data_IF_398229442286
#
_entry.id   IF_398229442286
#
_cell.length_a   1.000
_cell.length_b   1.000
_cell.length_c   1.000
_cell.angle_alpha   90.00
_cell.angle_beta   90.00
_cell.angle_gamma   90.00
#
_symmetry.space_group_name_H-M   'P 1'
#
loop_
_entity.id
_entity.type
_entity.pdbx_description
1 polymer ?
#
# COMPACT_ATOMS: atom_id res chain seq x y z
N UNK A 1 -63.36 -14.50 -18.50
CA UNK A 1 -63.50 -13.58 -17.38
C UNK A 1 -62.49 -13.91 -16.19
N UNK A 2 -61.24 -13.50 -15.66
CA UNK A 2 -60.32 -13.96 -14.87
C UNK A 2 -59.23 -14.78 -15.23
N UNK A 3 -58.19 -13.67 -15.60
CA UNK A 3 -57.08 -13.44 -14.34
C UNK A 3 -56.06 -14.43 -14.40
N UNK A 4 -54.77 -14.25 -14.48
CA UNK A 4 -53.57 -14.17 -13.61
C UNK A 4 -52.28 -13.43 -14.59
N UNK A 5 -52.07 -12.54 -14.76
CA UNK A 5 -51.13 -11.94 -14.78
C UNK A 5 -49.59 -11.52 -13.60
N UNK A 6 -49.39 -12.81 -13.89
CA UNK A 6 -48.04 -13.56 -12.73
C UNK A 6 -47.10 -11.88 -13.17
N UNK A 7 -46.80 -10.96 -12.33
CA UNK A 7 -45.99 -10.38 -12.16
C UNK A 7 -44.53 -10.72 -10.95
N UNK A 8 -43.35 -10.92 -11.87
CA UNK A 8 -42.19 -11.29 -11.94
C UNK A 8 -41.90 -10.32 -10.34
N UNK A 9 -41.22 -9.98 -9.55
CA UNK A 9 -40.44 -9.05 -8.94
C UNK A 9 -38.75 -9.41 -8.94
N UNK A 10 -38.11 -9.26 -9.46
CA UNK A 10 -36.83 -9.23 -9.58
C UNK A 10 -36.18 -8.49 -8.66
N UNK A 11 -35.63 -8.94 -7.51
CA UNK A 11 -35.16 -8.30 -6.50
C UNK A 11 -34.03 -8.54 -6.88
N UNK A 12 -33.05 -7.05 -7.65
CA UNK A 12 -32.25 -7.03 -7.73
C UNK A 12 -31.29 -6.67 -6.20
N UNK A 13 -30.24 -7.26 -5.94
CA UNK A 13 -29.62 -7.43 -4.44
C UNK A 13 -28.42 -6.63 -4.94
N UNK A 14 -28.18 -5.52 -4.78
CA UNK A 14 -27.35 -4.53 -5.31
C UNK A 14 -26.68 -4.91 -3.96
N UNK A 15 -25.01 -6.22 -4.43
CA UNK A 15 -23.97 -6.48 -3.60
C UNK A 15 -23.65 -5.20 -3.43
N UNK A 16 -23.26 -4.22 -2.52
CA UNK A 16 -22.24 -3.02 -2.52
C UNK A 16 -21.22 -3.95 -1.94
N UNK A 17 -20.20 -4.21 -2.78
CA UNK A 17 -18.54 -4.41 -2.36
C UNK A 17 -17.94 -2.82 -1.15
N UNK A 18 -17.87 -3.18 0.01
CA UNK A 18 -17.54 -2.14 0.82
C UNK A 18 -15.73 -2.52 0.71
N UNK A 19 -15.65 -1.52 -0.34
CA UNK A 19 -13.95 -1.00 -0.11
C UNK A 19 -13.53 -1.10 1.37
N UNK A 20 -12.50 -1.83 1.86
CA UNK A 20 -12.30 -1.32 2.77
C UNK A 20 -11.38 0.12 2.70
N UNK A 21 -11.32 0.85 3.94
CA UNK A 21 -10.52 2.35 3.01
C UNK A 21 -9.12 2.27 3.95
N UNK A 22 -8.02 1.47 3.14
CA UNK A 22 -6.82 1.02 3.86
C UNK A 22 -5.75 2.11 3.62
N UNK A 23 -5.27 2.62 4.73
CA UNK A 23 -4.50 3.68 4.87
C UNK A 23 -3.09 3.14 4.75
N UNK A 24 -2.07 3.57 4.02
CA UNK A 24 -0.77 3.17 4.24
C UNK A 24 0.24 4.25 3.48
N UNK A 25 1.54 3.78 4.41
CA UNK A 25 2.46 4.52 4.17
C UNK A 25 3.85 4.03 3.47
N UNK A 26 4.46 4.19 2.86
CA UNK A 26 6.17 4.32 2.49
C UNK A 26 6.99 4.85 2.89
N UNK A 27 8.26 4.59 3.37
CA UNK A 27 8.98 4.71 4.10
C UNK A 27 10.27 3.85 3.62
N UNK A 28 11.15 5.18 3.42
CA UNK A 28 12.77 4.57 2.72
C UNK A 28 13.33 4.65 4.53
N UNK A 29 13.83 3.64 4.63
CA UNK A 29 14.83 3.51 5.92
C UNK A 29 15.84 4.88 5.97
N UNK A 30 16.18 5.38 6.85
CA UNK A 30 17.01 6.53 7.23
C UNK A 30 18.39 5.73 7.54
N UNK A 31 18.11 4.74 8.00
CA UNK A 31 19.62 4.38 8.99
C UNK A 31 20.04 4.90 9.88
N UNK A 32 21.25 5.52 10.18
CA UNK A 32 21.91 6.22 11.42
C UNK A 32 21.44 7.34 10.94
N UNK A 33 20.87 7.97 9.52
CA UNK A 33 20.51 9.16 9.27
C UNK A 33 19.33 9.93 10.08
N UNK A 34 18.98 10.25 11.31
CA UNK A 34 17.99 10.78 12.21
C UNK A 34 17.77 11.81 12.18
N UNK A 35 18.38 12.70 11.23
CA UNK A 35 18.08 13.84 10.81
C UNK A 35 16.97 13.48 9.24
N UNK A 36 17.13 12.67 8.88
CA UNK A 36 15.92 12.65 7.52
C UNK A 36 14.58 11.80 8.10
N UNK A 37 14.29 11.87 9.35
CA UNK A 37 12.86 10.79 9.77
C UNK A 37 12.02 12.19 9.64
N UNK A 38 10.90 11.73 9.21
CA UNK A 38 9.65 13.12 9.14
C UNK A 38 10.00 13.54 7.89
N UNK A 39 10.70 13.22 6.81
CA UNK A 39 11.27 13.35 5.47
C UNK A 39 11.10 11.98 4.59
N UNK A 40 11.12 10.90 5.10
CA UNK A 40 11.60 9.69 4.58
C UNK A 40 10.67 8.99 4.33
N UNK A 41 8.83 9.15 4.45
CA UNK A 41 7.69 8.88 4.63
C UNK A 41 6.98 9.21 3.45
N UNK A 42 6.24 8.70 2.67
CA UNK A 42 5.48 8.85 1.57
C UNK A 42 4.35 8.10 1.63
N UNK A 43 2.98 9.25 1.09
CA UNK A 43 1.68 8.27 1.27
C UNK A 43 1.35 7.32 -0.18
N UNK A 44 0.87 5.95 0.34
CA UNK A 44 0.36 5.00 -1.27
C UNK A 44 -1.11 5.87 -1.40
N UNK A 45 -0.89 5.99 -2.23
CA UNK A 45 -2.38 6.57 -3.30
C UNK A 45 -3.09 5.43 -3.42
N UNK A 46 -2.78 4.37 -3.56
CA UNK A 46 -3.13 3.06 -4.47
C UNK A 46 -2.62 1.72 -3.95
N UNK A 47 -3.42 1.01 -2.67
CA UNK A 47 -3.54 -0.05 -1.94
C UNK A 47 -5.05 -0.74 -1.91
N UNK A 48 -4.57 -2.17 -2.48
CA UNK A 48 -5.73 -3.04 -2.23
C UNK A 48 -4.61 -3.91 -1.90
N UNK A 49 -5.80 -5.25 -0.85
CA UNK A 49 -5.18 -5.93 0.33
C UNK A 49 -6.31 -6.76 -0.32
N UNK A 50 -5.91 -8.22 -1.05
CA UNK A 50 -7.39 -9.11 -0.86
C UNK A 50 -6.91 -10.57 -0.16
N UNK A 51 -7.95 -11.01 0.61
CA UNK A 51 -7.49 -12.59 0.79
C UNK A 51 -8.26 -13.75 0.00
N UNK A 52 -7.83 -14.26 -0.70
CA UNK A 52 -8.12 -15.49 -1.53
C UNK A 52 -8.72 -16.49 -0.61
N UNK A 53 -10.25 -16.95 -1.06
CA UNK A 53 -10.84 -18.45 0.29
C UNK A 53 -9.67 -19.42 0.27
N UNK A 54 -8.10 -19.80 -0.88
CA UNK A 54 -7.39 -20.54 -0.45
C UNK A 54 -6.54 -20.06 0.75
N UNK A 55 -6.64 -19.33 1.55
CA UNK A 55 -5.45 -18.53 2.09
C UNK A 55 -4.94 -17.52 1.93
N UNK A 56 -4.64 -17.73 0.48
CA UNK A 56 -3.68 -16.32 -0.15
C UNK A 56 -4.18 -15.23 0.01
N UNK A 57 -3.00 -14.28 0.12
CA UNK A 57 -3.21 -12.66 0.44
C UNK A 57 -2.60 -12.01 -0.75
N UNK A 58 -3.59 -11.61 -1.89
CA UNK A 58 -2.22 -10.43 -2.87
C UNK A 58 -2.43 -9.02 -1.71
N UNK A 59 -1.26 -8.53 -1.95
CA UNK A 59 -0.70 -6.74 -1.93
C UNK A 59 -0.75 -6.64 -3.40
N UNK A 60 -1.39 -5.64 -3.57
CA UNK A 60 -0.98 -4.61 -4.77
C UNK A 60 -1.10 -2.95 -4.48
N UNK A 61 -0.10 -2.71 -5.04
CA UNK A 61 -0.13 -1.17 -4.91
C UNK A 61 0.97 -0.60 -5.48
N UNK A 62 0.63 0.80 -5.77
CA UNK A 62 1.49 1.59 -6.50
C UNK A 62 2.54 2.43 -5.82
N UNK A 63 3.92 2.51 -6.06
CA UNK A 63 5.06 3.42 -5.33
C UNK A 63 5.22 4.61 -5.74
N UNK A 64 5.26 5.32 -4.72
CA UNK A 64 4.99 6.83 -4.47
C UNK A 64 5.86 7.40 -6.04
N UNK A 65 5.12 8.58 -6.98
CA UNK A 65 6.16 8.88 -7.66
C UNK A 65 6.60 9.54 -7.33
N UNK A 66 7.18 10.33 -5.98
CA UNK A 66 8.06 11.11 -5.64
C UNK A 66 9.17 10.32 -5.40
N UNK A 67 8.69 8.92 -5.71
CA UNK A 67 10.42 8.40 -5.71
C UNK A 67 10.56 7.41 -7.04
N UNK A 68 9.88 7.26 -7.14
CA UNK A 68 9.78 6.69 -8.78
C UNK A 68 9.96 7.62 -9.62
N UNK A 69 9.30 8.65 -10.10
CA UNK A 69 9.15 9.84 -10.70
C UNK A 69 8.22 8.86 -12.23
N UNK A 70 8.58 7.49 -12.34
CA UNK A 70 7.54 6.83 -13.26
C UNK A 70 6.56 5.65 -12.28
N UNK A 71 5.38 5.34 -12.94
CA UNK A 71 4.08 4.82 -11.89
C UNK A 71 4.61 3.28 -11.95
N UNK A 72 5.14 2.70 -10.66
CA UNK A 72 5.43 1.39 -10.58
C UNK A 72 4.66 0.67 -9.92
N UNK A 73 3.48 -0.48 -10.86
CA UNK A 73 2.75 -1.16 -10.03
C UNK A 73 3.28 -2.18 -9.65
N UNK A 74 3.41 -2.64 -8.04
CA UNK A 74 3.78 -4.26 -7.16
C UNK A 74 2.83 -4.63 -6.84
N UNK A 75 2.96 -6.07 -7.11
CA UNK A 75 2.15 -7.06 -6.76
C UNK A 75 3.11 -8.19 -6.21
N UNK A 76 2.30 -8.86 -5.06
CA UNK A 76 2.74 -9.43 -4.02
C UNK A 76 1.85 -10.72 -4.23
N UNK A 77 1.78 -11.99 -4.28
CA UNK A 77 0.65 -12.71 -3.51
C UNK A 77 1.57 -14.06 -2.71
N UNK A 78 0.83 -13.75 -1.62
CA UNK A 78 1.64 -15.03 -0.73
C UNK A 78 0.60 -15.40 0.21
N UNK A 79 0.50 -16.34 0.82
CA UNK A 79 -0.08 -16.31 2.31
C UNK A 79 0.25 -15.52 3.27
N UNK A 80 -0.21 -14.43 2.92
CA UNK A 80 0.18 -13.64 4.59
C UNK A 80 0.19 -14.25 5.75
N UNK A 81 0.86 -13.89 6.93
CA UNK A 81 0.91 -14.58 7.84
C UNK A 81 -0.12 -14.41 8.80
N UNK A 82 -0.92 -15.63 9.26
CA UNK A 82 -1.48 -15.61 10.31
C UNK A 82 -0.43 -15.72 11.33
N UNK A 83 0.09 -15.06 12.06
CA UNK A 83 0.45 -14.92 13.40
C UNK A 83 2.16 -14.80 13.21
N UNK A 84 2.82 -14.95 12.43
CA UNK A 84 4.11 -15.35 12.10
C UNK A 84 5.17 -14.00 11.17
N UNK A 85 6.47 -14.05 10.84
CA UNK A 85 6.60 -13.85 9.81
C UNK A 85 6.79 -14.40 8.16
N UNK A 86 6.50 -13.68 7.26
CA UNK A 86 6.39 -14.44 5.67
C UNK A 86 7.27 -14.08 4.89
N UNK A 87 8.68 -14.16 4.56
CA UNK A 87 9.53 -13.77 3.42
C UNK A 87 8.48 -14.61 1.73
N UNK A 88 8.54 -13.63 1.03
CA UNK A 88 7.95 -13.70 -0.26
C UNK A 88 9.14 -12.78 -0.84
N UNK A 89 9.38 -13.74 -2.32
CA UNK A 89 10.05 -13.87 -3.44
C UNK A 89 9.49 -13.63 -4.88
N UNK A 90 9.24 -12.60 -5.74
CA UNK A 90 8.52 -12.01 -6.46
C UNK A 90 9.24 -11.43 -7.67
N UNK A 91 9.41 -12.06 -8.52
CA UNK A 91 10.25 -11.00 -9.86
C UNK A 91 11.91 -10.78 -9.04
N UNK A 92 12.32 -11.41 -8.40
CA UNK A 92 13.52 -11.08 -8.00
C UNK A 92 13.34 -9.83 -6.91
N UNK A 93 12.32 -9.38 -6.87
CA UNK A 93 11.54 -8.49 -5.76
C UNK A 93 11.90 -9.46 -4.26
N UNK A 94 11.75 -9.06 -2.94
CA UNK A 94 11.56 -9.28 -2.02
C UNK A 94 10.88 -8.58 -1.04
N UNK A 95 9.54 -9.37 -0.22
CA UNK A 95 9.12 -8.63 0.96
C UNK A 95 8.80 -9.88 2.16
N UNK A 96 9.08 -8.95 3.21
CA UNK A 96 8.92 -9.80 4.39
C UNK A 96 7.63 -8.78 5.46
N UNK A 97 6.65 -9.74 5.51
CA UNK A 97 5.33 -8.89 6.22
C UNK A 97 5.61 -9.28 7.77
N UNK A 98 5.00 -8.80 9.10
CA UNK A 98 4.48 -8.81 9.85
C UNK A 98 3.54 -8.19 10.00
N UNK A 99 2.06 -9.12 10.56
CA UNK A 99 0.75 -8.39 11.04
C UNK A 99 0.85 -8.60 12.53
N UNK A 100 0.42 -7.21 12.98
CA UNK A 100 0.28 -6.96 14.06
C UNK A 100 -1.58 -6.30 14.55
N UNK A 101 -1.63 -5.82 15.61
CA UNK A 101 -3.38 -5.73 15.75
C UNK A 101 -3.84 -4.85 15.47
N UNK A 102 -3.29 -3.88 15.06
CA UNK A 102 -3.82 -2.12 14.28
C UNK A 102 -3.44 -2.18 12.80
N UNK A 103 -1.69 -2.95 12.33
CA UNK A 103 -0.67 -2.38 11.51
C UNK A 103 -0.36 -3.92 10.84
N UNK A 104 0.08 -3.77 9.25
CA UNK A 104 0.88 -4.75 8.68
C UNK A 104 1.98 -3.78 8.13
N UNK A 105 3.06 -4.98 8.71
CA UNK A 105 4.30 -4.02 8.25
C UNK A 105 5.08 -4.84 7.15
N UNK A 106 5.58 -4.19 6.44
CA UNK A 106 6.62 -5.23 5.36
C UNK A 106 7.44 -4.36 4.84
N UNK A 107 8.56 -5.40 5.15
CA UNK A 107 9.98 -4.42 4.53
C UNK A 107 10.29 -5.00 2.77
N UNK A 108 10.65 -4.78 2.12
CA UNK A 108 10.53 -4.33 0.49
C UNK A 108 11.79 -4.24 -0.14
N UNK A 109 12.59 -4.58 -0.82
CA UNK A 109 13.57 -4.59 -1.75
C UNK A 109 13.23 -5.37 -2.92
N UNK A 110 13.54 -3.77 -4.04
CA UNK A 110 13.28 -4.06 -5.08
C UNK A 110 14.48 -4.69 -6.31
N UNK A 111 14.92 -5.46 -7.10
CA UNK A 111 15.69 -5.93 -7.66
C UNK A 111 15.99 -5.18 -8.70
N UNK A 112 14.70 -4.11 -9.60
CA UNK A 112 14.57 -3.45 -10.57
C UNK A 112 13.56 -2.66 -10.52
N UNK A 113 13.40 -1.33 -10.37
CA UNK A 113 12.26 -0.40 -11.02
C UNK A 113 12.65 0.66 -12.18
N UNK A 114 11.84 1.08 -12.57
CA UNK A 114 11.94 2.04 -13.71
C UNK A 114 11.72 3.19 -13.66
N UNK A 115 12.46 3.74 -13.11
CA UNK A 115 13.37 5.23 -12.40
C UNK A 115 13.31 6.56 -13.23
N UNK A 116 12.59 8.19 -12.90
CA UNK A 116 12.98 8.83 -13.79
C UNK A 116 13.07 9.98 -12.46
N UNK A 117 14.16 10.02 -12.19
CA UNK A 117 14.77 10.93 -11.44
C UNK A 117 14.41 12.98 -11.63
N UNK A 118 14.95 12.91 -12.46
CA UNK A 118 14.56 14.13 -12.79
C UNK A 118 13.02 14.87 -12.88
N UNK A 119 12.16 13.62 -13.32
CA UNK A 119 10.32 13.61 -12.67
C UNK A 119 10.22 13.77 -11.13
N UNK A 120 11.22 12.56 -10.67
CA UNK A 120 10.70 12.41 -9.24
C UNK A 120 11.05 13.93 -8.48
N UNK A 121 11.97 14.43 -8.77
CA UNK A 121 13.15 15.50 -7.97
C UNK A 121 11.90 16.84 -8.14
N UNK A 122 11.10 17.14 -10.07
CA UNK A 122 10.33 17.83 -9.97
C UNK A 122 9.29 17.82 -9.22
N UNK A 123 8.59 16.85 -8.85
CA UNK A 123 7.93 16.08 -7.92
C UNK A 123 7.94 16.54 -6.41
N UNK A 124 8.88 16.32 -6.13
CA UNK A 124 9.07 16.67 -4.50
C UNK A 124 9.34 18.37 -4.61
N UNK A 125 9.69 19.05 -5.52
CA UNK A 125 9.93 20.34 -5.32
C UNK A 125 8.54 21.28 -5.59
N UNK A 126 7.72 20.69 -6.31
CA UNK A 126 6.52 21.24 -6.64
C UNK A 126 5.37 20.75 -5.40
N UNK A 127 5.80 20.06 -4.39
CA UNK A 127 4.93 19.48 -3.13
C UNK A 127 5.79 20.29 -2.19
N UNK A 128 6.77 20.10 -2.05
CA UNK A 128 7.13 19.94 -0.58
C UNK A 128 8.42 21.68 -0.10
N UNK A 129 8.22 22.48 0.90
CA UNK A 129 8.88 23.50 1.30
C UNK A 129 10.41 23.33 0.88
N UNK A 130 11.20 24.39 0.41
CA UNK A 130 12.41 24.15 0.52
C UNK A 130 13.36 23.63 1.77
N UNK A 131 12.90 23.99 2.82
CA UNK A 131 13.42 23.00 3.87
C UNK A 131 13.36 21.52 4.23
N UNK A 132 12.44 21.27 3.43
CA UNK A 132 12.15 19.54 3.19
C UNK A 132 12.56 19.29 2.34
N UNK A 133 12.69 19.87 1.03
CA UNK A 133 12.97 19.04 -0.39
C UNK A 133 14.49 18.84 -0.04
N UNK A 134 15.24 19.36 0.60
CA UNK A 134 16.62 18.84 0.44
C UNK A 134 16.68 17.59 1.30
N UNK A 135 16.13 17.46 2.60
CA UNK A 135 16.23 16.09 2.70
C UNK A 135 15.66 14.90 2.08
N UNK A 136 14.20 15.13 1.56
CA UNK A 136 13.14 14.23 0.48
C UNK A 136 14.44 13.93 -0.57
N UNK A 137 15.37 14.69 -1.13
CA UNK A 137 16.05 14.91 -2.18
C UNK A 137 17.25 13.79 -1.79
N UNK A 138 17.58 13.90 -0.58
CA UNK A 138 18.84 12.65 0.00
C UNK A 138 17.75 11.53 -0.40
N UNK A 139 16.86 11.48 0.87
CA UNK A 139 15.90 10.13 0.76
C UNK A 139 15.71 9.69 -1.03
N UNK A 140 15.36 10.38 -1.46
CA UNK A 140 15.40 9.95 -3.15
C UNK A 140 16.73 9.63 -3.57
N UNK A 141 17.62 10.13 -3.75
CA UNK A 141 18.85 9.41 -3.86
C UNK A 141 19.57 8.26 -3.17
N UNK A 142 19.34 8.31 -1.64
CA UNK A 142 19.09 6.76 -1.38
C UNK A 142 18.55 5.29 -2.18
N UNK A 143 17.00 5.96 -2.16
CA UNK A 143 16.17 4.56 -3.09
C UNK A 143 16.61 4.13 -4.20
N UNK A 144 16.95 5.65 -5.23
CA UNK A 144 17.27 5.29 -6.92
C UNK A 144 18.31 4.18 -6.62
N UNK A 145 19.74 4.26 -5.50
CA UNK A 145 20.79 3.79 -5.37
C UNK A 145 20.54 2.52 -4.96
N UNK A 146 19.65 2.22 -3.86
CA UNK A 146 19.22 0.66 -3.39
C UNK A 146 17.82 0.95 -3.02
N UNK A 147 16.73 0.53 -3.74
CA UNK A 147 15.52 0.43 -3.84
C UNK A 147 14.57 -0.16 -2.60
N UNK A 148 14.82 0.16 -1.16
CA UNK A 148 14.55 -0.71 -0.76
C UNK A 148 13.22 0.49 0.38
N UNK A 149 12.21 0.28 1.60
CA UNK A 149 11.25 0.37 1.77
C UNK A 149 10.62 -0.49 2.85
N UNK A 150 9.94 0.65 3.30
CA UNK A 150 8.90 -0.41 3.97
C UNK A 150 7.58 0.47 4.54
N UNK A 151 6.54 -0.81 4.37
CA UNK A 151 5.42 -0.51 3.67
C UNK A 151 4.35 -0.66 5.37
N UNK A 152 4.19 0.13 5.48
CA UNK A 152 3.14 0.28 6.56
C UNK A 152 1.28 0.58 6.19
N UNK A 153 0.52 -0.49 6.16
CA UNK A 153 -0.79 -0.62 6.06
C UNK A 153 -1.37 -0.82 7.68
N UNK A 154 -2.25 0.12 7.66
CA UNK A 154 -3.35 0.78 8.97
C UNK A 154 -4.62 -0.37 8.88
N UNK A 155 -4.69 -0.85 9.87
CA UNK A 155 -6.45 -1.24 9.80
C UNK A 155 -7.25 -0.63 10.49
N UNK A 156 -8.19 0.22 9.85
CA UNK A 156 -9.32 0.52 10.86
C UNK A 156 -9.89 -0.42 11.72
N UNK A 157 -10.12 0.37 13.15
CA UNK A 157 -10.66 0.08 13.86
C UNK A 157 -12.06 -0.39 13.21
N UNK A 158 -12.31 -1.80 13.35
CA UNK A 158 -14.21 -2.05 13.43
C UNK A 158 -14.34 -1.85 14.22
N UNK A 159 -14.93 -0.39 14.51
CA UNK A 159 -16.32 0.16 15.48
C UNK A 159 -17.25 -0.62 15.51
N UNK A 160 -17.71 -1.75 15.68
CA UNK A 160 -18.67 -2.69 15.92
C UNK A 160 -19.51 -1.80 17.05
N UNK A 161 -20.22 -0.84 16.07
CA UNK A 161 -21.68 -0.26 16.33
C UNK A 161 -23.02 -1.52 17.53
N UNK A 162 -22.71 -1.89 18.17
CA UNK A 162 -23.52 -2.18 19.11
C UNK A 162 -25.20 -1.44 18.84
N UNK A 163 -25.68 -2.24 18.15
CA UNK A 163 -26.80 -1.66 18.15
C UNK A 163 -27.49 -2.40 19.40
N UNK A 164 -28.03 -1.67 20.81
CA UNK A 164 -28.76 -2.16 21.33
C UNK A 164 -29.93 -1.77 20.74
N UNK A 165 -30.59 -2.74 20.62
CA UNK A 165 -32.61 -3.35 20.31
C UNK A 165 -32.98 -3.24 21.73
#
# INVERSE_FOLDING_TARGET
MNLATTLLLTLSFSVTASAANLFATYEVPAGDQTELIGSNQFRIQQLSLQKSPGGQTSLKYLLPLELTGNPNVIEFTSPLPGDGKTEVVYDNNKMTCAEDTISITCNVAFAALDMNVPVAQKLMSDKFSQKDLEKRLQVLNRFSTDPIGIIRIYKRPILSVKHKY
#
